data_IF_454959845712
#
_entry.id   IF_454959845712
#
_cell.length_a   1.000
_cell.length_b   1.000
_cell.length_c   1.000
_cell.angle_alpha   90.00
_cell.angle_beta   90.00
_cell.angle_gamma   90.00
#
_symmetry.space_group_name_H-M   'P 1'
#
loop_
_entity.id
_entity.type
_entity.pdbx_description
1 polymer ?
#
# COMPACT_ATOMS: atom_id res chain seq x y z
N UNK A 1 -9.75 3.02 -6.25
CA UNK A 1 -9.47 1.96 -5.37
C UNK A 1 -8.08 1.81 -6.18
N UNK A 2 -7.06 0.88 -5.87
CA UNK A 2 -5.73 0.87 -6.06
C UNK A 2 -4.78 2.05 -6.49
N UNK A 3 -4.95 3.33 -5.71
CA UNK A 3 -4.72 4.80 -5.97
C UNK A 3 -3.04 4.66 -6.42
N UNK A 4 -2.32 4.09 -5.22
CA UNK A 4 -1.17 3.61 -5.98
C UNK A 4 -0.66 3.69 -7.02
N UNK A 5 -1.58 3.17 -8.26
CA UNK A 5 -1.42 3.07 -9.41
C UNK A 5 -1.62 4.20 -10.20
N UNK A 6 -1.96 5.58 -9.39
CA UNK A 6 -1.86 6.65 -10.45
C UNK A 6 -1.44 8.06 -10.35
N UNK A 7 -0.53 8.44 -11.38
CA UNK A 7 0.31 9.08 -11.38
C UNK A 7 -0.01 10.85 -10.20
N UNK A 8 0.87 10.81 -9.70
CA UNK A 8 0.68 12.48 -8.35
C UNK A 8 -0.50 12.96 -8.92
N UNK A 9 -0.66 13.37 -10.00
CA UNK A 9 -1.98 14.40 -10.03
C UNK A 9 -3.00 13.71 -9.34
N UNK A 10 -3.22 12.92 -9.03
CA UNK A 10 -4.26 12.38 -8.50
C UNK A 10 -4.41 12.85 -7.20
N UNK A 11 -3.63 13.68 -6.30
CA UNK A 11 -3.68 14.51 -4.99
C UNK A 11 -3.98 15.74 -5.54
N UNK A 12 -3.87 16.28 -6.32
CA UNK A 12 -4.36 17.28 -6.75
C UNK A 12 -5.76 17.16 -7.02
N UNK A 13 -6.42 16.31 -7.81
CA UNK A 13 -7.56 16.14 -8.19
C UNK A 13 -8.89 15.57 -7.41
N UNK A 14 -8.06 15.07 -5.97
CA UNK A 14 -8.75 14.74 -4.83
C UNK A 14 -9.21 15.47 -4.04
N UNK A 15 -8.19 16.73 -3.78
CA UNK A 15 -7.91 18.17 -3.18
C UNK A 15 -9.37 19.22 -4.18
N UNK A 16 -9.40 18.98 -5.38
CA UNK A 16 -10.46 19.79 -6.56
C UNK A 16 -11.91 18.97 -5.57
N UNK A 17 -12.01 17.56 -5.89
CA UNK A 17 -13.30 17.65 -5.95
C UNK A 17 -13.74 17.58 -4.37
N UNK A 18 -12.77 17.28 -3.42
CA UNK A 18 -13.55 17.63 -1.81
C UNK A 18 -13.47 19.48 -2.15
N UNK A 19 -12.93 20.17 -2.71
CA UNK A 19 -13.18 21.81 -2.68
C UNK A 19 -14.89 22.09 -3.28
N UNK A 20 -14.91 20.88 -4.12
CA UNK A 20 -16.33 21.53 -4.98
C UNK A 20 -17.32 20.38 -4.29
N UNK A 21 -17.79 20.47 -2.50
CA UNK A 21 -18.58 19.63 -1.79
C UNK A 21 -18.92 18.05 -2.17
N UNK A 22 -17.59 17.13 -2.88
CA UNK A 22 -17.57 16.13 -3.44
C UNK A 22 -17.36 14.95 -1.91
N UNK A 23 -17.69 13.69 -1.57
CA UNK A 23 -17.31 12.98 -0.68
C UNK A 23 -15.76 12.34 -1.53
N UNK A 24 -14.62 12.35 -1.38
CA UNK A 24 -13.88 11.59 -2.48
C UNK A 24 -13.28 10.36 -0.88
N UNK A 25 -13.28 8.86 -1.68
CA UNK A 25 -12.88 8.02 -0.81
C UNK A 25 -11.93 7.63 -1.82
N UNK A 26 -10.64 7.84 -1.23
CA UNK A 26 -9.52 6.67 -1.79
C UNK A 26 -9.15 5.61 -0.89
N UNK A 27 -8.61 4.24 -1.54
CA UNK A 27 -8.08 2.88 -0.86
C UNK A 27 -7.17 2.81 -2.23
N UNK A 28 -5.78 2.01 -1.20
CA UNK A 28 -4.50 1.33 -1.97
C UNK A 28 -3.34 1.19 -0.75
N UNK A 29 -2.52 0.65 -1.33
CA UNK A 29 -1.12 0.23 -0.54
C UNK A 29 -0.37 1.48 -0.72
N UNK A 30 0.04 1.48 0.90
CA UNK A 30 0.93 2.96 1.23
C UNK A 30 2.28 2.83 1.59
N UNK A 31 2.67 1.49 1.26
CA UNK A 31 3.81 0.40 0.90
C UNK A 31 3.81 -0.62 0.19
N UNK A 32 4.70 -0.32 -0.65
CA UNK A 32 5.68 -1.34 -1.54
C UNK A 32 5.79 -2.69 -0.91
N UNK A 33 5.97 -3.78 -1.30
CA UNK A 33 6.63 -5.09 -0.78
C UNK A 33 8.30 -4.92 -0.12
N UNK A 34 8.49 -4.26 -0.04
CA UNK A 34 10.06 -3.84 0.74
C UNK A 34 9.41 -2.80 2.03
N UNK A 35 7.88 -2.20 2.34
CA UNK A 35 7.73 -1.80 3.26
C UNK A 35 8.46 0.07 2.88
N UNK A 36 8.52 0.06 1.55
CA UNK A 36 8.61 1.71 1.52
C UNK A 36 7.72 2.57 0.42
N UNK A 37 7.47 3.82 1.17
CA UNK A 37 5.91 4.50 1.07
C UNK A 37 5.65 4.11 -0.48
N UNK A 38 4.44 4.00 -0.92
CA UNK A 38 4.02 3.87 -2.43
C UNK A 38 3.08 5.22 -2.68
N UNK A 39 4.30 6.01 -3.45
CA UNK A 39 3.80 7.33 -4.15
C UNK A 39 2.30 6.45 -5.24
N UNK A 40 1.51 7.24 -5.22
CA UNK A 40 1.32 8.79 -4.56
C UNK A 40 0.72 8.73 -2.84
N UNK A 41 0.43 7.94 -3.07
CA UNK A 41 -0.23 6.98 -1.43
C UNK A 41 0.60 7.71 -0.22
N UNK A 42 1.75 8.50 0.23
CA UNK A 42 2.23 9.54 1.25
C UNK A 42 1.22 10.95 1.27
N UNK A 43 1.62 11.47 0.35
CA UNK A 43 1.10 12.64 -0.10
C UNK A 43 -0.83 12.86 0.16
N UNK A 44 -1.86 12.00 -0.04
CA UNK A 44 -2.78 11.56 -0.45
C UNK A 44 -3.20 11.35 1.30
N UNK A 45 -2.30 10.65 1.91
CA UNK A 45 -2.66 10.61 3.41
C UNK A 45 -2.03 11.29 4.49
N UNK A 46 -1.18 12.19 3.99
CA UNK A 46 -0.79 13.93 4.13
C UNK A 46 -2.37 15.12 4.54
N UNK A 47 -3.04 14.78 3.24
CA UNK A 47 -3.78 15.99 3.05
C UNK A 47 -5.12 15.73 3.73
N UNK A 48 -5.45 13.88 3.36
CA UNK A 48 -6.65 13.83 3.80
C UNK A 48 -7.34 13.99 5.78
N UNK A 49 -8.61 14.66 5.54
CA UNK A 49 -9.63 14.94 6.56
C UNK A 49 -9.61 13.04 7.54
N UNK A 50 -9.88 12.16 7.19
CA UNK A 50 -9.68 10.77 7.81
C UNK A 50 -8.92 9.88 7.05
N UNK A 51 -8.25 8.99 7.71
CA UNK A 51 -7.18 8.04 7.55
C UNK A 51 -7.49 7.04 8.27
N UNK A 52 -7.89 5.79 7.16
CA UNK A 52 -7.92 4.69 7.69
C UNK A 52 -6.73 3.55 7.67
N UNK A 53 -6.03 3.20 8.43
CA UNK A 53 -5.17 2.50 8.20
C UNK A 53 -5.45 0.86 8.52
N UNK A 54 -5.85 -0.11 7.53
CA UNK A 54 -6.43 -1.62 7.67
C UNK A 54 -4.94 -2.39 8.34
N UNK A 55 -5.16 -3.00 8.57
CA UNK A 55 -4.61 -4.47 9.00
C UNK A 55 -4.95 -5.59 8.68
N UNK A 56 -3.95 -6.57 8.09
CA UNK A 56 -4.50 -7.66 7.79
C UNK A 56 -3.80 -9.13 9.27
N UNK A 57 -4.20 -10.22 9.15
CA UNK A 57 -3.13 -10.99 9.73
C UNK A 57 -2.16 -11.55 9.55
N UNK A 58 -0.86 -11.45 10.14
CA UNK A 58 0.16 -11.90 9.93
C UNK A 58 0.26 -13.99 10.02
N UNK A 59 0.72 -13.98 8.76
CA UNK A 59 0.58 -15.52 8.25
C UNK A 59 1.34 -16.28 9.23
N UNK A 60 2.66 -15.83 9.96
CA UNK A 60 3.29 -16.56 10.82
C UNK A 60 3.12 -16.75 12.24
N UNK A 61 2.64 -15.36 12.34
CA UNK A 61 2.42 -15.45 14.20
C UNK A 61 1.08 -14.96 14.75
N UNK A 62 0.00 -14.77 13.76
CA UNK A 62 -0.90 -14.18 14.12
C UNK A 62 -1.39 -13.01 14.40
N UNK A 63 0.01 -12.29 15.22
CA UNK A 63 -0.53 -10.69 14.87
C UNK A 63 -1.14 -9.56 14.05
N UNK A 64 -1.21 -8.76 14.15
CA UNK A 64 -1.75 -7.39 13.07
C UNK A 64 -0.20 -7.18 11.98
N UNK A 65 -0.78 -7.45 10.67
CA UNK A 65 0.04 -6.75 9.46
C UNK A 65 0.06 -5.94 9.22
N UNK A 66 0.95 -5.08 8.96
CA UNK A 66 1.24 -3.97 8.23
C UNK A 66 2.23 -3.85 7.10
N UNK A 67 2.24 -5.54 6.51
CA UNK A 67 3.34 -5.21 5.19
C UNK A 67 3.56 -6.50 4.08
N UNK A 68 3.26 -6.17 3.15
CA UNK A 68 3.01 -6.90 2.39
C UNK A 68 4.47 -7.92 1.86
N UNK A 69 4.59 -9.22 1.97
CA UNK A 69 5.78 -9.88 2.03
C UNK A 69 5.87 -10.70 0.59
N UNK A 70 6.93 -10.40 -0.22
CA UNK A 70 6.92 -10.97 -1.47
C UNK A 70 7.75 -12.28 -1.29
N UNK A 71 7.48 -13.18 -2.16
CA UNK A 71 7.88 -14.67 -1.64
C UNK A 71 8.70 -15.10 -2.45
N UNK A 72 9.01 -14.31 -3.77
CA UNK A 72 9.68 -14.37 -5.12
C UNK A 72 11.29 -13.20 -4.82
N UNK A 73 12.25 -13.67 -5.51
CA UNK A 73 13.36 -12.82 -5.97
C UNK A 73 13.09 -11.77 -6.61
N UNK A 74 12.04 -11.79 -7.60
CA UNK A 74 12.03 -10.94 -8.84
C UNK A 74 12.36 -9.42 -8.04
N UNK A 75 12.83 -8.62 -8.91
CA UNK A 75 12.83 -6.91 -8.26
C UNK A 75 11.90 -6.01 -8.67
N UNK A 76 10.72 -6.48 -9.72
CA UNK A 76 9.79 -5.57 -10.35
C UNK A 76 9.01 -5.26 -9.22
N UNK A 77 8.84 -3.85 -9.12
CA UNK A 77 7.60 -3.19 -7.99
C UNK A 77 6.38 -3.75 -7.86
N UNK A 78 6.28 -4.41 -8.59
CA UNK A 78 4.75 -4.88 -8.65
C UNK A 78 4.50 -6.31 -9.90
N UNK A 79 3.97 -7.42 -9.33
CA UNK A 79 3.41 -8.25 -9.85
C UNK A 79 1.98 -8.41 -10.07
N UNK A 80 1.65 -8.52 -11.03
CA UNK A 80 -0.04 -8.11 -10.91
C UNK A 80 -0.35 -10.12 -11.01
N UNK A 81 -1.56 -10.37 -10.71
CA UNK A 81 -2.47 -12.38 -10.95
C UNK A 81 -1.79 -12.91 -9.98
N UNK A 82 -0.97 -12.89 -9.08
CA UNK A 82 -0.44 -13.95 -8.16
C UNK A 82 -0.73 -13.71 -6.92
N UNK A 83 -1.95 -14.87 -6.20
CA UNK A 83 -2.12 -14.81 -5.50
C UNK A 83 -1.03 -15.45 -4.42
N UNK A 84 -0.23 -16.33 -5.08
CA UNK A 84 0.90 -17.19 -4.42
C UNK A 84 2.35 -16.64 -4.03
N UNK A 85 2.22 -15.39 -4.67
CA UNK A 85 3.42 -14.40 -4.57
C UNK A 85 3.49 -13.34 -3.40
N UNK A 86 2.37 -13.22 -2.88
CA UNK A 86 2.30 -11.99 -1.80
C UNK A 86 1.93 -12.48 -0.39
N UNK A 87 2.26 -12.27 0.55
CA UNK A 87 0.84 -12.61 1.90
C UNK A 87 1.50 -11.40 3.18
N UNK A 88 0.35 -11.32 4.01
CA UNK A 88 0.11 -10.24 4.92
C UNK A 88 1.26 -10.96 5.71
N UNK A 89 2.59 -9.97 6.47
CA UNK A 89 3.55 -10.13 7.70
C UNK A 89 3.45 -8.82 8.54
N UNK A 90 3.42 -9.07 9.93
CA UNK A 90 4.10 -8.20 10.54
C UNK A 90 5.50 -7.75 10.48
N UNK A 91 5.75 -6.36 11.09
CA UNK A 91 6.83 -5.84 11.20
C UNK A 91 7.97 -6.71 11.46
N UNK A 92 8.03 -7.41 12.52
CA UNK A 92 9.22 -8.62 12.93
C UNK A 92 9.10 -9.72 12.36
N UNK A 93 8.03 -10.41 11.24
CA UNK A 93 8.09 -11.55 10.47
C UNK A 93 7.99 -11.08 8.63
N UNK A 94 8.60 -9.63 8.42
CA UNK A 94 8.68 -9.35 7.33
C UNK A 94 10.22 -9.30 6.89
N UNK A 95 10.45 -9.40 5.84
CA UNK A 95 11.87 -9.09 5.15
C UNK A 95 12.02 -9.68 3.75
N UNK A 96 12.84 -8.17 3.49
CA UNK A 96 12.88 -8.26 2.09
C UNK A 96 14.03 -9.49 1.49
N UNK A 97 13.11 -10.15 0.43
CA UNK A 97 14.23 -10.92 -0.36
C UNK A 97 15.03 -10.50 -1.27
N UNK A 98 16.60 -10.98 -1.46
CA UNK A 98 17.24 -10.85 -1.63
C UNK A 98 17.68 -11.51 -2.99
N UNK A 99 18.27 -11.12 -4.10
CA UNK A 99 18.92 -12.07 -5.09
C UNK A 99 19.91 -12.75 -4.61
N UNK A 100 19.95 -14.10 -4.66
CA UNK A 100 21.23 -14.62 -4.15
C UNK A 100 21.91 -14.64 -5.74
#
# INVERSE_FOLDING_TARGET
DEAQFFTNDVVHICNQLANDGKRVIVAGLDQDYRGAPFEPMPQLLAIAEYITKTLAICVVCGNPADKTQRKTTSSERVIVGAANIYEARCRKCHFIPEEN
#
